data_IF_560674024693
#
_entry.id   IF_560674024693
#
_cell.length_a   1.000
_cell.length_b   1.000
_cell.length_c   1.000
_cell.angle_alpha   90.00
_cell.angle_beta   90.00
_cell.angle_gamma   90.00
#
_symmetry.space_group_name_H-M   'P 1'
#
loop_
_entity.id
_entity.type
_entity.pdbx_description
1 polymer ?
#
# COMPACT_ATOMS: atom_id res chain seq x y z
N UNK A 1 31.53 -68.31 1.59
CA UNK A 1 30.70 -67.57 2.16
C UNK A 1 32.21 -67.05 3.03
N UNK A 2 31.97 -65.70 3.62
CA UNK A 2 32.51 -64.79 4.81
C UNK A 2 32.20 -63.32 4.96
N UNK A 3 31.15 -62.57 5.17
CA UNK A 3 30.85 -61.47 5.39
C UNK A 3 31.98 -60.82 6.27
N UNK A 4 32.04 -59.49 6.42
CA UNK A 4 32.59 -58.39 6.84
C UNK A 4 31.81 -56.72 6.49
N UNK A 5 30.39 -56.59 7.17
CA UNK A 5 30.64 -55.33 7.69
C UNK A 5 31.65 -54.71 8.59
N UNK A 6 31.72 -53.43 8.15
CA UNK A 6 31.89 -52.51 9.26
C UNK A 6 31.56 -51.57 8.81
N UNK A 7 30.85 -50.95 9.59
CA UNK A 7 29.89 -49.47 10.27
C UNK A 7 30.44 -48.55 10.42
N UNK A 8 29.96 -46.90 10.25
CA UNK A 8 30.40 -45.95 11.12
C UNK A 8 31.80 -45.15 10.77
N UNK A 9 31.69 -43.87 9.89
CA UNK A 9 30.70 -42.70 10.85
C UNK A 9 30.28 -41.62 10.03
N UNK A 10 29.24 -41.11 10.28
CA UNK A 10 29.00 -39.78 9.77
C UNK A 10 29.26 -38.62 9.96
N UNK A 11 29.37 -38.29 8.68
CA UNK A 11 30.24 -36.87 8.51
C UNK A 11 28.75 -35.67 8.00
N UNK A 12 28.25 -35.20 9.04
CA UNK A 12 27.18 -34.10 8.27
C UNK A 12 27.86 -32.87 7.94
N UNK A 13 28.41 -32.90 6.44
CA UNK A 13 28.51 -31.66 5.60
C UNK A 13 27.61 -30.28 6.15
N UNK A 14 28.21 -29.52 6.41
CA UNK A 14 27.32 -28.17 7.09
C UNK A 14 27.01 -27.48 5.93
N UNK A 15 25.11 -27.68 6.16
CA UNK A 15 24.17 -26.34 5.26
C UNK A 15 25.07 -24.94 5.23
N UNK A 16 24.97 -24.27 4.41
CA UNK A 16 25.67 -23.43 3.97
C UNK A 16 25.77 -21.84 4.90
N UNK A 17 26.70 -21.34 5.09
CA UNK A 17 26.19 -19.90 5.71
C UNK A 17 25.83 -18.77 4.53
N UNK A 18 25.04 -18.81 4.60
CA UNK A 18 24.10 -17.75 3.42
C UNK A 18 24.79 -16.39 3.83
N UNK A 19 25.94 -15.97 2.99
CA UNK A 19 26.66 -14.46 3.02
C UNK A 19 25.76 -13.46 2.68
N UNK A 20 25.50 -12.79 3.88
CA UNK A 20 25.18 -11.62 4.10
C UNK A 20 25.53 -10.52 2.72
N UNK A 21 24.72 -10.61 1.91
CA UNK A 21 25.29 -9.83 0.55
C UNK A 21 25.11 -8.05 0.61
N UNK A 22 26.07 -7.53 0.87
CA UNK A 22 26.97 -6.54 1.37
C UNK A 22 25.39 -5.82 0.46
N UNK A 23 25.17 -4.41 1.25
CA UNK A 23 24.45 -3.17 1.01
C UNK A 23 24.33 -2.86 -0.50
N UNK A 24 23.88 -3.00 -1.68
CA UNK A 24 24.06 -2.02 -2.91
C UNK A 24 23.98 -0.78 -3.16
N UNK A 25 25.17 -0.17 -3.74
CA UNK A 25 25.14 0.89 -3.39
C UNK A 25 23.78 1.62 -3.66
N UNK A 26 23.63 2.31 -3.90
CA UNK A 26 22.47 3.50 -4.15
C UNK A 26 22.59 4.80 -5.27
N UNK A 27 21.91 4.62 -6.57
CA UNK A 27 22.72 5.11 -7.42
C UNK A 27 22.77 6.63 -6.85
N UNK A 28 23.85 7.29 -7.68
CA UNK A 28 24.64 8.35 -6.81
C UNK A 28 23.34 9.60 -7.42
N UNK A 29 22.88 9.44 -8.51
CA UNK A 29 21.72 10.43 -8.65
C UNK A 29 20.53 10.55 -7.94
N UNK A 30 19.99 9.54 -7.32
CA UNK A 30 19.05 9.15 -6.43
C UNK A 30 19.17 9.98 -4.98
N UNK A 31 21.01 9.50 -4.53
CA UNK A 31 21.50 9.66 -3.47
C UNK A 31 21.27 11.80 -3.62
N UNK A 32 21.45 12.20 -4.90
CA UNK A 32 21.39 13.86 -4.94
C UNK A 32 19.91 14.29 -4.88
N UNK A 33 19.06 13.41 -4.99
CA UNK A 33 17.46 13.64 -5.28
C UNK A 33 17.29 13.88 -3.84
N UNK A 34 17.41 13.31 -2.77
CA UNK A 34 17.25 12.47 -1.38
C UNK A 34 17.94 14.05 -0.78
N UNK A 35 19.08 14.87 -1.21
CA UNK A 35 19.59 16.15 -0.73
C UNK A 35 18.71 16.99 -1.62
N UNK A 36 18.40 17.11 -2.66
CA UNK A 36 17.74 18.22 -3.14
C UNK A 36 15.94 18.36 -2.61
N UNK A 37 15.67 17.62 -2.54
CA UNK A 37 14.38 17.26 -2.27
C UNK A 37 13.82 16.26 -1.14
N UNK A 38 14.44 16.70 -0.04
CA UNK A 38 14.30 15.53 1.33
C UNK A 38 12.89 15.54 1.40
N UNK A 39 11.89 15.88 1.25
CA UNK A 39 10.46 16.18 1.51
C UNK A 39 9.53 15.18 0.55
N UNK A 40 10.52 14.58 -0.54
CA UNK A 40 9.45 14.14 -1.58
C UNK A 40 10.67 12.75 -1.45
N UNK A 41 11.75 12.37 -0.88
CA UNK A 41 12.71 11.29 -1.53
C UNK A 41 13.14 10.51 -0.29
N UNK A 42 12.88 11.66 0.82
CA UNK A 42 13.83 11.62 2.22
C UNK A 42 13.04 10.42 2.88
N UNK A 43 13.03 10.71 3.59
CA UNK A 43 12.64 9.31 5.20
C UNK A 43 11.26 9.00 4.91
N UNK A 44 10.30 9.63 4.35
CA UNK A 44 8.73 9.67 3.86
C UNK A 44 9.03 9.86 2.55
N UNK A 45 8.56 9.06 1.60
CA UNK A 45 8.04 9.43 0.22
C UNK A 45 6.77 9.57 0.04
N UNK A 46 6.77 10.59 -0.98
CA UNK A 46 5.50 10.58 -1.36
C UNK A 46 5.18 10.30 -2.94
N UNK A 47 4.00 10.07 -3.27
CA UNK A 47 3.67 9.81 -5.04
C UNK A 47 4.23 11.35 -5.72
N UNK A 48 4.88 11.55 -6.99
CA UNK A 48 5.39 12.22 -7.43
C UNK A 48 4.20 12.70 -8.62
N UNK A 49 3.96 13.89 -8.72
CA UNK A 49 3.33 14.46 -9.69
C UNK A 49 3.46 13.95 -11.22
N UNK A 50 2.18 13.90 -11.71
CA UNK A 50 2.92 13.50 -13.60
C UNK A 50 3.81 14.80 -14.56
N UNK A 51 4.76 14.38 -14.70
CA UNK A 51 5.56 15.39 -15.42
C UNK A 51 6.72 15.46 -14.48
N UNK A 52 6.93 15.06 -13.63
CA UNK A 52 8.22 15.30 -12.28
C UNK A 52 9.72 15.17 -12.86
N UNK A 53 9.67 14.66 -13.99
CA UNK A 53 10.77 14.63 -14.50
C UNK A 53 11.13 16.27 -15.19
N UNK A 54 10.25 16.42 -16.29
CA UNK A 54 10.46 17.23 -16.96
C UNK A 54 10.61 18.73 -15.62
N UNK A 55 9.76 18.69 -14.58
CA UNK A 55 9.91 19.78 -13.61
C UNK A 55 11.30 19.72 -13.14
N UNK A 56 11.76 18.46 -12.89
CA UNK A 56 13.19 18.04 -12.18
C UNK A 56 13.94 18.51 -13.34
N UNK A 57 14.10 18.35 -14.44
CA UNK A 57 15.51 18.36 -15.63
C UNK A 57 15.11 20.60 -15.78
N UNK A 58 13.89 21.22 -15.95
CA UNK A 58 13.66 22.90 -15.35
C UNK A 58 14.07 23.53 -14.39
N UNK A 59 14.24 22.99 -13.63
CA UNK A 59 14.77 23.39 -11.99
C UNK A 59 16.14 22.84 -12.03
N UNK A 60 16.66 22.36 -12.51
CA UNK A 60 18.50 21.91 -12.36
C UNK A 60 18.95 21.11 -13.76
N UNK A 61 18.93 22.28 -14.36
CA UNK A 61 19.80 21.97 -16.28
C UNK A 61 21.04 21.08 -16.09
N UNK A 62 21.68 21.92 -15.45
CA UNK A 62 23.40 21.87 -15.41
C UNK A 62 23.48 20.49 -14.74
N UNK A 63 23.12 20.01 -13.75
CA UNK A 63 23.12 18.99 -12.35
C UNK A 63 22.06 17.60 -12.50
N UNK A 64 21.29 17.74 -13.42
CA UNK A 64 20.69 16.13 -13.43
C UNK A 64 20.31 16.24 -15.22
N UNK A 65 21.50 15.18 -15.48
CA UNK A 65 21.96 14.08 -16.82
C UNK A 65 20.35 13.58 -16.92
N UNK A 66 19.80 13.85 -17.81
CA UNK A 66 18.11 13.43 -18.27
C UNK A 66 18.33 11.90 -18.27
N UNK A 67 19.61 11.18 -18.49
CA UNK A 67 19.42 9.27 -18.72
C UNK A 67 19.48 8.63 -17.79
N UNK A 68 20.17 9.65 -16.73
CA UNK A 68 20.43 8.99 -15.50
C UNK A 68 19.45 9.48 -14.83
N UNK A 69 18.70 10.52 -15.04
CA UNK A 69 17.25 11.18 -13.95
C UNK A 69 16.27 9.52 -14.53
N UNK A 70 16.10 9.66 -15.49
CA UNK A 70 15.14 8.56 -16.06
C UNK A 70 15.64 7.23 -14.62
N UNK A 71 16.63 6.67 -15.17
CA UNK A 71 17.10 5.70 -14.06
C UNK A 71 17.37 5.70 -13.00
N UNK A 72 16.98 6.76 -12.27
CA UNK A 72 17.13 7.19 -10.47
C UNK A 72 15.73 6.70 -10.55
N UNK A 73 14.76 7.49 -10.96
CA UNK A 73 13.28 8.00 -10.93
C UNK A 73 12.35 6.41 -10.96
N UNK A 74 13.34 5.83 -12.24
CA UNK A 74 12.84 4.10 -12.28
C UNK A 74 12.93 3.44 -11.23
N UNK A 75 14.16 3.29 -10.55
CA UNK A 75 14.84 2.86 -9.22
C UNK A 75 13.74 3.07 -8.13
N UNK A 76 13.27 4.45 -7.75
CA UNK A 76 12.72 5.35 -7.13
C UNK A 76 11.32 4.52 -6.39
N UNK A 77 10.77 4.52 -8.25
CA UNK A 77 9.68 4.53 -8.28
C UNK A 77 9.02 2.76 -8.34
N UNK A 78 9.53 1.93 -8.14
CA UNK A 78 9.56 0.55 -8.29
C UNK A 78 10.16 0.09 -6.93
N UNK A 79 10.57 0.62 -5.75
CA UNK A 79 10.99 0.77 -4.56
C UNK A 79 9.47 0.30 -3.97
N UNK A 80 9.90 -0.68 -2.42
CA UNK A 80 8.82 -0.78 -1.49
C UNK A 80 8.48 0.21 -1.24
N UNK A 81 9.14 0.72 -0.64
CA UNK A 81 8.68 2.48 -0.19
C UNK A 81 7.76 3.17 -0.60
N UNK A 82 8.53 3.55 -2.01
CA UNK A 82 7.50 4.41 -2.99
C UNK A 82 6.27 3.59 -3.20
N UNK A 83 5.76 2.26 -3.66
CA UNK A 83 4.47 2.02 -3.51
C UNK A 83 3.62 2.00 -2.10
N UNK A 84 4.48 1.87 -1.16
CA UNK A 84 3.77 2.33 0.16
C UNK A 84 2.88 3.37 0.26
N UNK A 85 3.83 4.75 -0.14
CA UNK A 85 3.27 5.81 -0.60
C UNK A 85 2.07 6.06 -1.45
N UNK A 86 2.04 5.13 -2.19
CA UNK A 86 1.04 5.32 -3.58
C UNK A 86 -0.12 4.40 -3.11
N UNK A 87 0.11 3.52 -2.31
CA UNK A 87 -0.96 2.75 -1.81
C UNK A 87 -1.42 3.34 -0.47
N UNK A 88 -1.39 4.25 0.50
CA UNK A 88 -1.27 4.65 1.17
C UNK A 88 -2.45 5.76 1.08
N UNK A 89 -2.70 6.30 -0.66
CA UNK A 89 -3.59 6.79 -1.35
C UNK A 89 -3.40 8.43 -0.83
N UNK A 90 -2.31 8.99 -0.41
CA UNK A 90 -1.69 10.36 -0.35
C UNK A 90 -2.32 10.71 -1.83
N UNK A 91 -2.14 12.19 -2.20
CA UNK A 91 -2.00 12.70 -3.13
C UNK A 91 -0.88 12.83 -3.89
N UNK A 92 -0.49 12.83 -5.71
CA UNK A 92 0.76 13.35 -5.71
C UNK A 92 1.07 14.84 -5.03
N UNK A 93 2.21 14.71 -5.02
CA UNK A 93 3.12 15.96 -5.01
C UNK A 93 4.60 16.82 -5.70
N UNK A 94 4.54 17.95 -6.44
CA UNK A 94 5.00 18.73 -6.78
C UNK A 94 6.80 18.61 -6.10
N UNK A 95 7.51 19.80 -6.77
CA UNK A 95 8.91 19.66 -6.14
C UNK A 95 8.97 19.96 -4.92
N UNK A 96 8.06 21.02 -4.45
CA UNK A 96 7.99 21.97 -2.90
C UNK A 96 6.98 20.93 -2.48
N UNK A 97 6.80 19.69 -2.35
CA UNK A 97 5.98 18.61 -1.84
C UNK A 97 5.05 19.64 -1.59
N UNK A 98 4.04 20.09 -1.90
CA UNK A 98 2.47 20.25 -2.54
C UNK A 98 1.71 19.43 -2.49
N UNK A 99 0.52 19.06 -2.52
CA UNK A 99 -0.85 18.48 -2.95
C UNK A 99 -1.23 18.54 -4.38
N UNK A 100 -1.22 18.10 -5.09
CA UNK A 100 -1.43 18.71 -6.91
C UNK A 100 -2.59 17.90 -7.21
N UNK A 101 -2.69 16.36 -6.63
CA UNK A 101 -3.66 16.18 -8.36
C UNK A 101 -4.18 14.30 -7.04
N UNK A 102 -4.79 14.12 -7.01
CA UNK A 102 -5.14 12.83 -6.59
C UNK A 102 -4.59 11.80 -7.11
N UNK A 103 -4.09 10.59 -6.39
CA UNK A 103 -3.53 9.19 -7.04
C UNK A 103 -4.82 8.75 -7.73
N UNK A 104 -4.71 8.05 -8.86
CA UNK A 104 -6.07 7.77 -9.63
C UNK A 104 -6.30 6.17 -8.73
N UNK A 105 -7.68 5.81 -8.57
CA UNK A 105 -8.08 4.53 -7.81
C UNK A 105 -6.84 3.33 -8.63
N UNK A 106 -7.41 3.45 -9.72
CA UNK A 106 -6.40 2.04 -10.29
C UNK A 106 -4.48 1.99 -9.61
N UNK A 107 -4.06 3.20 -9.87
CA UNK A 107 -3.20 3.21 -9.17
C UNK A 107 -2.33 2.77 -7.33
N UNK A 108 -4.06 3.45 -6.93
CA UNK A 108 -3.79 3.02 -5.32
C UNK A 108 -4.01 1.11 -5.42
N UNK A 109 -4.68 0.57 -6.50
CA UNK A 109 -5.23 -0.50 -6.16
C UNK A 109 -4.52 -1.30 -6.61
N UNK A 110 -3.61 -0.89 -7.68
CA UNK A 110 -2.41 -1.72 -8.10
C UNK A 110 -1.12 -1.57 -7.36
N UNK A 111 -0.91 -1.09 -6.59
CA UNK A 111 0.12 -0.82 -5.59
C UNK A 111 -0.03 -1.71 -4.23
N UNK A 112 -1.73 -1.51 -3.92
CA UNK A 112 -2.04 -2.67 -2.43
C UNK A 112 -1.71 -3.93 -3.18
N UNK A 113 -1.75 -4.34 -4.27
CA UNK A 113 -1.40 -5.89 -4.88
C UNK A 113 -0.53 -6.13 -5.11
N UNK A 114 0.53 -5.30 -5.65
CA UNK A 114 2.21 -5.37 -5.89
C UNK A 114 2.65 -5.11 -4.42
N UNK A 115 2.41 -4.79 -3.01
CA UNK A 115 3.06 -5.02 -2.12
C UNK A 115 2.44 -6.86 -0.91
N UNK A 116 0.94 -6.98 -1.54
CA UNK A 116 0.39 -8.35 -1.40
C UNK A 116 1.70 -9.08 -1.90
N UNK A 117 1.48 -8.99 -3.21
CA UNK A 117 2.43 -9.98 -3.89
C UNK A 117 4.12 -10.20 -3.75
N UNK A 118 4.36 -8.49 -2.72
CA UNK A 118 5.68 -8.67 -2.09
C UNK A 118 5.82 -9.53 -0.58
N UNK A 119 4.87 -9.22 -0.58
CA UNK A 119 4.66 -10.07 1.42
C UNK A 119 4.08 -11.55 1.63
N UNK A 120 3.40 -12.07 0.69
CA UNK A 120 3.01 -13.05 0.38
C UNK A 120 4.09 -14.29 0.90
N UNK A 121 5.03 -13.97 0.41
CA UNK A 121 6.21 -15.28 0.69
C UNK A 121 6.72 -14.80 1.95
N UNK A 122 6.53 -14.29 2.54
CA UNK A 122 7.29 -14.21 4.41
C UNK A 122 6.13 -14.55 5.29
N UNK A 123 4.64 -13.72 4.69
CA UNK A 123 3.35 -14.11 6.15
C UNK A 123 2.30 -14.12 5.02
N UNK A 124 1.84 -14.71 4.72
CA UNK A 124 0.72 -15.03 3.92
C UNK A 124 -0.13 -14.35 4.64
N UNK A 125 -1.13 -15.21 5.92
CA UNK A 125 -2.11 -14.53 6.41
C UNK A 125 -1.67 -13.30 6.94
N UNK A 126 -1.11 -12.72 7.41
CA UNK A 126 -0.91 -10.95 7.61
C UNK A 126 -1.06 -9.94 6.70
N UNK A 127 -0.09 -10.69 5.30
CA UNK A 127 -0.27 -9.84 3.89
C UNK A 127 -1.60 -9.73 3.51
N UNK A 128 -2.36 -10.99 3.42
CA UNK A 128 -3.57 -10.88 3.32
C UNK A 128 -4.55 -9.94 3.99
N UNK A 129 -4.91 -9.98 5.27
CA UNK A 129 -5.33 -9.20 6.51
C UNK A 129 -4.99 -7.87 5.78
N UNK A 130 -3.77 -7.39 5.65
CA UNK A 130 -3.60 -6.11 5.55
C UNK A 130 -3.72 -5.25 4.19
N UNK A 131 -3.80 -6.38 3.07
CA UNK A 131 -4.09 -6.00 1.67
C UNK A 131 -5.45 -5.59 1.98
N UNK A 132 -6.65 -6.38 2.40
CA UNK A 132 -7.99 -6.57 2.35
C UNK A 132 -8.17 -5.16 3.29
N UNK A 133 -7.34 -4.72 4.07
CA UNK A 133 -7.87 -3.49 4.86
C UNK A 133 -7.52 -2.08 4.56
N UNK A 134 -6.39 -2.44 3.57
CA UNK A 134 -5.89 -1.52 2.45
C UNK A 134 -7.04 -1.20 1.18
N UNK A 135 -7.74 -2.13 0.88
CA UNK A 135 -8.12 -2.15 -0.57
C UNK A 135 -9.76 -1.71 -0.25
N UNK A 136 -10.43 -2.17 1.03
CA UNK A 136 -11.28 -1.93 1.56
C UNK A 136 -11.53 -0.73 1.86
N UNK A 137 -10.78 0.34 2.25
CA UNK A 137 -9.96 1.62 2.65
C UNK A 137 -10.01 2.80 1.16
N UNK A 138 -9.29 1.65 0.13
CA UNK A 138 -9.55 2.12 -1.14
C UNK A 138 -10.53 2.54 -2.46
N UNK A 139 -11.52 1.60 -1.84
CA UNK A 139 -12.74 1.05 -2.42
C UNK A 139 -13.56 2.70 -1.94
N UNK A 140 -13.64 2.31 -0.17
CA UNK A 140 -14.41 3.56 0.07
C UNK A 140 -13.86 5.01 -0.25
N UNK A 141 -12.32 5.29 -0.46
CA UNK A 141 -12.10 6.83 -0.82
C UNK A 141 -12.61 6.47 -2.37
N UNK A 142 -12.35 5.70 -2.70
CA UNK A 142 -12.82 5.70 -4.99
C UNK A 142 -14.44 6.50 -5.11
N UNK A 143 -14.77 6.62 -4.10
CA UNK A 143 -16.45 6.69 -4.49
C UNK A 143 -17.59 6.25 -5.48
N UNK A 144 -17.00 4.85 -5.71
CA UNK A 144 -17.56 3.90 -7.13
C UNK A 144 -18.25 2.87 -5.73
N UNK A 145 -19.50 2.44 -6.62
CA UNK A 145 -20.49 1.40 -5.94
C UNK A 145 -19.50 0.25 -6.27
N UNK A 146 -19.99 -1.20 -5.70
CA UNK A 146 -19.42 -2.62 -5.38
C UNK A 146 -19.43 -2.78 -6.90
N UNK A 147 -20.56 -3.14 -7.67
CA UNK A 147 -20.13 -3.08 -8.90
C UNK A 147 -19.49 -2.37 -9.81
N UNK A 148 -19.60 -0.99 -10.07
CA UNK A 148 -18.71 -0.19 -10.57
C UNK A 148 -17.09 -0.69 -10.26
N UNK A 149 -16.68 -0.72 -9.27
CA UNK A 149 -15.23 -1.32 -8.47
C UNK A 149 -15.00 -2.37 -8.69
N UNK A 150 -16.07 -3.61 -8.90
CA UNK A 150 -15.80 -5.02 -9.30
C UNK A 150 -15.32 -5.21 -10.95
N UNK A 151 -16.11 -4.46 -11.58
CA UNK A 151 -15.82 -4.35 -13.05
C UNK A 151 -14.46 -3.40 -13.31
N UNK A 152 -14.55 -2.72 -12.78
CA UNK A 152 -12.86 -1.76 -13.38
C UNK A 152 -11.61 -2.80 -13.06
N UNK A 153 -11.94 -3.63 -11.82
CA UNK A 153 -10.62 -4.10 -11.37
C UNK A 153 -10.79 -5.96 -11.15
N UNK A 154 -11.60 -6.28 -12.09
CA UNK A 154 -11.72 -8.29 -12.28
C UNK A 154 -10.05 -8.40 -12.69
N UNK A 155 -9.88 -9.49 -12.27
CA UNK A 155 -8.55 -9.90 -12.31
C UNK A 155 -8.83 -11.63 -12.45
N UNK A 156 -8.40 -11.99 -13.37
CA UNK A 156 -8.26 -13.68 -14.29
C UNK A 156 -7.45 -14.20 -12.90
N UNK A 157 -6.48 -14.16 -11.89
CA UNK A 157 -5.90 -14.77 -10.48
C UNK A 157 -7.14 -14.73 -9.96
N UNK A 158 -7.40 -15.81 -9.17
CA UNK A 158 -8.14 -16.21 -8.56
C UNK A 158 -8.00 -15.93 -7.03
N UNK A 159 -6.76 -16.04 -6.71
CA UNK A 159 -6.72 -15.42 -5.32
C UNK A 159 -6.19 -13.73 -5.02
N UNK A 160 -6.06 -13.22 -6.53
CA UNK A 160 -6.75 -11.59 -6.49
C UNK A 160 -7.63 -11.59 -6.04
N UNK A 161 -8.57 -11.96 -6.62
CA UNK A 161 -10.24 -11.99 -6.88
C UNK A 161 -10.62 -12.20 -6.07
N UNK A 162 -10.25 -13.27 -5.03
CA UNK A 162 -11.39 -13.51 -3.72
C UNK A 162 -10.33 -12.44 -2.61
N UNK A 163 -9.21 -11.92 -3.12
CA UNK A 163 -8.65 -10.84 -2.11
C UNK A 163 -9.62 -9.28 -2.44
N UNK A 164 -10.37 -8.92 -3.55
CA UNK A 164 -10.81 -8.32 -3.75
C UNK A 164 -12.52 -8.36 -3.45
N UNK A 165 -12.82 -9.55 -3.33
CA UNK A 165 -14.18 -9.74 -2.69
C UNK A 165 -14.07 -9.61 -1.42
N UNK A 166 -13.35 -10.25 -1.13
CA UNK A 166 -13.03 -9.87 1.33
C UNK A 166 -13.39 -8.47 0.97
N UNK A 167 -12.71 -7.40 0.36
CA UNK A 167 -12.55 -5.92 0.48
C UNK A 167 -13.76 -5.92 0.25
N UNK A 168 -14.84 -5.70 -0.81
CA UNK A 168 -15.69 -5.26 -1.34
C UNK A 168 -17.02 -6.33 0.28
N UNK A 169 -16.99 -7.05 0.45
CA UNK A 169 -17.20 -7.82 1.59
C UNK A 169 -17.16 -6.98 2.72
N UNK A 170 -16.26 -6.68 3.56
CA UNK A 170 -15.78 -5.11 4.11
C UNK A 170 -16.54 -4.58 4.20
N UNK A 171 -16.19 -3.79 3.48
CA UNK A 171 -16.46 -2.46 2.79
C UNK A 171 -18.37 -2.45 2.91
N UNK A 172 -18.98 -3.38 2.41
CA UNK A 172 -20.64 -3.69 2.64
C UNK A 172 -21.13 -3.81 3.56
N UNK A 173 -20.60 -4.49 4.72
CA UNK A 173 -21.09 -4.68 6.39
C UNK A 173 -20.66 -3.26 6.98
N UNK A 174 -19.94 -2.69 6.94
CA UNK A 174 -19.72 -1.22 7.16
C UNK A 174 -20.45 -0.35 7.06
N UNK A 175 -21.30 -0.15 5.48
CA UNK A 175 -21.86 0.36 5.31
C UNK A 175 -23.28 0.24 5.58
N UNK A 176 -23.65 -1.36 5.55
CA UNK A 176 -25.11 -2.09 6.69
C UNK A 176 -24.88 -1.68 7.98
N UNK A 177 -23.65 -1.81 8.53
CA UNK A 177 -23.67 -1.15 9.77
C UNK A 177 -23.72 0.32 10.14
N UNK A 178 -22.95 1.19 9.33
CA UNK A 178 -23.76 2.25 9.36
C UNK A 178 -25.25 3.02 8.93
N UNK A 179 -26.11 2.38 7.98
CA UNK A 179 -27.05 2.80 7.83
C UNK A 179 -28.27 2.20 8.77
N UNK A 180 -27.68 0.91 9.24
CA UNK A 180 -28.64 0.27 10.19
C UNK A 180 -28.57 1.45 11.95
N UNK A 181 -27.31 2.32 12.47
CA UNK A 181 -27.30 2.68 13.21
C UNK A 181 -27.72 3.87 12.74
N UNK A 182 -27.90 4.76 11.51
CA UNK A 182 -28.40 6.00 11.22
C UNK A 182 -30.11 5.56 11.05
N UNK A 183 -30.57 4.50 11.12
CA UNK A 183 -31.86 3.91 10.84
C UNK A 183 -32.65 4.24 12.17
N UNK A 184 -31.89 3.18 13.36
CA UNK A 184 -31.96 3.50 14.41
C UNK A 184 -31.78 4.57 15.36
N UNK A 185 -30.73 5.38 15.02
CA UNK A 185 -30.89 7.25 15.86
C UNK A 185 -32.23 7.81 15.18
N UNK A 186 -32.58 8.28 13.93
CA UNK A 186 -33.46 8.24 13.31
C UNK A 186 -34.75 8.20 14.04
N UNK A 187 -35.22 6.91 14.29
CA UNK A 187 -36.33 6.19 14.81
C UNK A 187 -36.27 6.58 16.85
N UNK A 188 -34.99 6.84 16.92
CA UNK A 188 -35.22 7.15 18.66
C UNK A 188 -35.14 8.25 18.92
N UNK A 189 -35.64 9.49 18.28
CA UNK A 189 -35.27 10.64 18.34
C UNK A 189 -34.43 11.43 19.44
N UNK A 190 -33.44 10.64 19.68
CA UNK A 190 -32.29 11.15 21.00
C UNK A 190 -31.67 12.15 20.37
N UNK A 191 -30.85 12.60 20.94
CA UNK A 191 -29.45 13.10 20.59
C UNK A 191 -28.80 12.64 20.44
N UNK A 192 -27.05 12.95 19.88
CA UNK A 192 -26.09 11.72 19.44
C UNK A 192 -25.35 11.08 20.69
N UNK A 193 -25.36 12.43 21.35
CA UNK A 193 -24.57 11.77 23.19
C UNK A 193 -25.74 10.91 23.88
N UNK A 194 -27.11 10.84 23.79
CA UNK A 194 -27.61 10.37 24.45
C UNK A 194 -27.72 8.40 23.72
N UNK A 195 -27.95 9.07 21.95
CA UNK A 195 -27.84 7.61 21.27
C UNK A 195 -26.53 6.96 21.45
N UNK A 196 -25.26 7.68 21.63
CA UNK A 196 -23.87 7.32 21.80
C UNK A 196 -23.70 6.12 23.09
N UNK A 197 -24.72 6.90 24.32
CA UNK A 197 -24.78 6.30 25.49
C UNK A 197 -25.22 5.05 25.70
N UNK A 198 -26.79 5.10 25.03
CA UNK A 198 -27.25 3.75 24.52
C UNK A 198 -26.86 2.38 24.31
N UNK A 199 -25.58 2.85 23.14
CA UNK A 199 -24.91 1.97 22.12
C UNK A 199 -23.68 1.52 22.83
N UNK A 200 -23.16 2.57 23.84
CA UNK A 200 -21.63 2.09 24.75
C UNK A 200 -20.99 2.69 23.64
N UNK A 201 -21.11 3.87 22.24
CA UNK A 201 -20.46 4.49 21.54
C UNK A 201 -19.46 5.35 22.06
N UNK A 202 -18.61 6.05 21.88
CA UNK A 202 -17.62 7.02 22.16
C UNK A 202 -18.93 8.45 21.54
N UNK A 203 -18.99 9.28 22.32
CA UNK A 203 -19.54 10.52 21.12
C UNK A 203 -18.97 11.03 19.86
N UNK A 204 -17.95 11.08 19.72
CA UNK A 204 -17.08 11.69 18.31
C UNK A 204 -17.19 10.87 17.35
N UNK A 205 -16.79 9.25 17.78
CA UNK A 205 -17.35 7.75 16.80
C UNK A 205 -18.78 7.88 16.37
N UNK A 206 -19.50 8.09 17.30
CA UNK A 206 -21.18 8.42 17.37
C UNK A 206 -21.21 9.00 15.92
N UNK A 207 -20.25 10.19 16.32
CA UNK A 207 -20.68 12.00 15.61
C UNK A 207 -20.46 11.16 13.98
N UNK A 208 -18.95 10.35 13.31
CA UNK A 208 -18.45 9.98 12.43
C UNK A 208 -19.44 9.12 11.81
N UNK A 209 -20.26 8.80 12.55
CA UNK A 209 -20.85 7.01 11.76
C UNK A 209 -22.78 7.82 11.30
N UNK A 210 -23.17 8.84 12.17
CA UNK A 210 -24.45 9.26 12.60
C UNK A 210 -24.08 10.34 11.02
N UNK A 211 -23.00 10.82 10.87
CA UNK A 211 -22.85 11.94 9.86
C UNK A 211 -23.30 11.12 8.03
#
# INVERSE_FOLDING_TARGET
MTTTQDSTVTARASRGQAARKAPRAVHPLLQKLFELYPRLFGARFLPLKLGVFEDLLAAHPETLPADELKVALGLHTRSTRYIESVASGLARHDLQARPVEPVAPEHVHHAILELYKRRSGKAPERARQHAVEQLAAAIEVSGLSREDYRERFTSPDDNLQSLLEDALSVVAQKRARREALQNAFRASGKTVVEFAEMYGLDPAEAKRLLA
#
